data_IF_609495886889
#
_entry.id   IF_609495886889
#
_cell.length_a   1.000
_cell.length_b   1.000
_cell.length_c   1.000
_cell.angle_alpha   90.00
_cell.angle_beta   90.00
_cell.angle_gamma   90.00
#
_symmetry.space_group_name_H-M   'P 1'
#
loop_
_entity.id
_entity.type
_entity.pdbx_description
1 polymer ?
#
# COMPACT_ATOMS: atom_id res chain seq x y z
N UNK A 1 -1.92 -18.81 31.22
CA UNK A 1 -1.39 -19.14 29.85
C UNK A 1 -2.32 -19.33 28.73
N UNK A 2 -2.63 -17.85 28.07
CA UNK A 2 -3.72 -17.69 26.84
C UNK A 2 -3.21 -18.34 26.30
N UNK A 3 -4.47 -19.44 25.85
CA UNK A 3 -4.02 -19.74 24.32
C UNK A 3 -4.79 -19.06 23.10
N UNK A 4 -3.89 -19.20 21.76
CA UNK A 4 -4.18 -18.58 20.85
C UNK A 4 -5.42 -18.54 20.42
N UNK A 5 -6.76 -19.00 21.20
CA UNK A 5 -7.58 -19.12 21.19
C UNK A 5 -8.75 -18.14 21.43
N UNK A 6 -7.84 -17.28 22.73
CA UNK A 6 -8.33 -16.68 23.78
C UNK A 6 -7.81 -15.28 23.15
N UNK A 7 -6.57 -15.64 22.80
CA UNK A 7 -6.24 -13.89 21.98
C UNK A 7 -7.01 -13.64 21.04
N UNK A 8 -7.19 -14.95 19.97
CA UNK A 8 -8.35 -14.32 18.75
C UNK A 8 -9.35 -13.56 18.69
N UNK A 9 -10.22 -14.22 20.35
CA UNK A 9 -11.42 -13.75 20.85
C UNK A 9 -11.39 -12.54 21.38
N UNK A 10 -10.65 -12.03 22.26
CA UNK A 10 -9.88 -10.66 22.40
C UNK A 10 -9.46 -9.94 21.37
N UNK A 11 -9.12 -10.03 20.69
CA UNK A 11 -8.88 -9.48 19.34
C UNK A 11 -9.76 -8.92 18.77
N UNK A 12 -10.55 -9.94 18.29
CA UNK A 12 -12.24 -9.59 17.29
C UNK A 12 -13.02 -8.88 18.09
N UNK A 13 -13.14 -8.83 20.17
CA UNK A 13 -13.86 -8.01 20.20
C UNK A 13 -13.05 -6.56 20.66
N UNK A 14 -11.91 -5.95 19.46
CA UNK A 14 -11.55 -4.56 19.77
C UNK A 14 -10.44 -4.57 20.92
N UNK A 15 -9.82 -5.77 21.83
CA UNK A 15 -8.76 -5.50 22.48
C UNK A 15 -7.38 -4.77 22.28
N UNK A 16 -6.98 -3.71 22.53
CA UNK A 16 -5.64 -2.84 22.15
C UNK A 16 -4.72 -4.04 21.87
N UNK A 17 -3.67 -3.51 20.73
CA UNK A 17 -2.60 -4.92 20.35
C UNK A 17 -1.56 -4.15 20.67
N UNK A 18 -0.20 -3.77 20.88
CA UNK A 18 1.22 -2.96 20.63
C UNK A 18 1.52 -3.41 19.50
N UNK A 19 1.02 -4.91 19.42
CA UNK A 19 1.73 -5.79 17.69
C UNK A 19 0.72 -7.08 17.37
N UNK A 20 0.74 -6.97 16.53
CA UNK A 20 0.51 -8.10 15.58
C UNK A 20 1.27 -8.71 14.59
N UNK A 21 1.56 -10.35 14.61
CA UNK A 21 1.96 -10.73 13.66
C UNK A 21 0.87 -12.02 13.39
N UNK A 22 0.90 -11.60 11.98
CA UNK A 22 0.14 -11.94 10.87
C UNK A 22 0.53 -13.36 10.45
N UNK A 23 -0.41 -14.35 10.38
CA UNK A 23 -0.52 -15.21 8.98
C UNK A 23 -0.53 -14.94 7.60
N UNK A 24 0.36 -15.35 6.15
CA UNK A 24 -0.64 -14.88 5.17
C UNK A 24 -1.93 -15.01 4.65
N UNK A 25 -3.05 -15.85 5.82
CA UNK A 25 -3.77 -16.16 5.31
C UNK A 25 -5.00 -15.26 6.13
N UNK A 26 -4.65 -14.68 7.43
CA UNK A 26 -5.11 -13.47 8.08
C UNK A 26 -5.18 -12.61 7.47
N UNK A 27 -4.12 -11.84 6.58
CA UNK A 27 -3.64 -11.01 5.17
C UNK A 27 -4.67 -10.84 4.44
N UNK A 28 -4.92 -12.10 3.85
CA UNK A 28 -5.81 -12.27 2.87
C UNK A 28 -7.31 -12.07 3.27
N UNK A 29 -7.68 -12.65 3.79
CA UNK A 29 -9.00 -12.65 4.87
C UNK A 29 -9.27 -10.98 4.96
N UNK A 30 -7.68 -9.91 5.97
CA UNK A 30 -8.62 -8.30 6.11
C UNK A 30 -8.43 -8.16 4.40
N UNK A 31 -7.57 -8.29 3.66
CA UNK A 31 -8.23 -7.71 2.65
C UNK A 31 -9.25 -7.88 1.63
N UNK A 32 -9.81 -9.30 2.05
CA UNK A 32 -11.51 -9.28 1.38
C UNK A 32 -11.98 -8.45 1.94
N UNK A 33 -12.29 -7.75 2.90
CA UNK A 33 -13.13 -6.66 3.56
C UNK A 33 -13.47 -5.68 3.19
N UNK A 34 -12.28 -5.34 2.47
CA UNK A 34 -12.49 -4.00 2.01
C UNK A 34 -11.38 -3.22 2.49
N UNK A 35 -11.14 -1.65 1.67
CA UNK A 35 -10.25 -0.94 1.96
C UNK A 35 -10.31 -0.10 3.28
N UNK A 36 -8.93 -0.47 3.42
CA UNK A 36 -8.76 -0.17 4.88
C UNK A 36 -8.33 1.35 5.28
N UNK A 37 -8.54 2.38 4.86
CA UNK A 37 -8.36 3.95 5.24
C UNK A 37 -9.85 4.46 5.60
N UNK A 38 -11.03 3.51 4.73
CA UNK A 38 -12.28 4.26 5.28
C UNK A 38 -12.75 3.77 6.57
N UNK A 39 -12.36 2.20 7.01
CA UNK A 39 -12.62 1.86 8.39
C UNK A 39 -11.72 2.53 9.41
N UNK A 40 -10.62 3.27 9.10
CA UNK A 40 -10.10 4.36 9.99
C UNK A 40 -10.78 5.13 9.99
N UNK A 41 -11.49 6.02 9.33
CA UNK A 41 -11.95 7.41 8.97
C UNK A 41 -13.88 7.24 9.65
N UNK A 42 -14.08 6.23 9.30
CA UNK A 42 -15.47 5.52 10.31
C UNK A 42 -15.24 5.31 11.66
N UNK A 43 -13.94 4.87 12.20
CA UNK A 43 -13.91 4.60 13.40
C UNK A 43 -14.06 3.00 13.57
N UNK A 44 -13.97 2.37 12.68
CA UNK A 44 -14.36 0.93 12.53
C UNK A 44 -13.24 0.23 12.92
N UNK A 45 -11.56 0.73 12.77
CA UNK A 45 -10.36 0.59 12.81
C UNK A 45 -9.75 1.58 13.46
N UNK A 46 -8.80 1.27 14.53
CA UNK A 46 -7.65 2.38 14.98
C UNK A 46 -6.73 2.17 14.17
N UNK A 47 -6.29 1.16 13.67
CA UNK A 47 -4.98 1.68 12.69
C UNK A 47 -5.33 0.90 11.40
N UNK A 48 -4.74 1.34 9.93
CA UNK A 48 -4.92 0.32 8.55
C UNK A 48 -3.43 0.18 8.41
N UNK A 49 -3.00 -0.84 7.93
CA UNK A 49 -1.79 -0.59 7.12
C UNK A 49 -1.87 -1.32 5.66
N UNK A 50 -1.58 -0.41 4.50
CA UNK A 50 -1.77 0.07 2.89
C UNK A 50 -0.75 0.34 2.50
N UNK A 51 -0.75 0.40 0.88
CA UNK A 51 0.20 1.23 0.58
C UNK A 51 -0.17 2.56 0.99
N UNK A 52 0.87 3.29 0.67
CA UNK A 52 1.40 4.74 0.85
C UNK A 52 -0.05 5.72 0.34
N UNK A 53 -0.09 5.43 -1.01
CA UNK A 53 -0.59 6.02 -2.31
C UNK A 53 -2.38 5.70 -2.10
N UNK A 54 -2.62 4.64 -1.34
CA UNK A 54 -4.11 4.76 -1.07
C UNK A 54 -4.25 5.00 0.18
N UNK A 55 -3.86 5.69 1.05
CA UNK A 55 -3.97 6.28 2.52
C UNK A 55 -4.05 7.74 1.92
N UNK A 56 -3.06 8.42 1.07
CA UNK A 56 -3.13 9.79 0.41
C UNK A 56 -4.40 10.17 -0.66
N UNK A 57 -4.86 8.99 -0.89
CA UNK A 57 -6.44 9.27 -1.57
C UNK A 57 -7.75 9.47 -0.80
N UNK A 58 -7.19 9.04 0.62
CA UNK A 58 -8.34 9.50 1.32
C UNK A 58 -7.89 10.40 2.21
N UNK A 59 -8.22 11.74 1.53
CA UNK A 59 -8.36 12.64 2.64
C UNK A 59 -8.26 12.98 4.18
N UNK A 60 -9.35 12.40 4.60
CA UNK A 60 -9.89 12.22 6.13
C UNK A 60 -8.97 11.37 7.18
N UNK A 61 -8.05 10.41 6.07
CA UNK A 61 -7.06 9.45 6.78
C UNK A 61 -5.63 10.74 7.21
N UNK A 62 -5.38 9.86 7.91
CA UNK A 62 -3.70 10.26 8.53
C UNK A 62 -2.90 9.30 8.59
N UNK A 63 -1.30 9.90 7.57
CA UNK A 63 -0.41 9.03 7.17
C UNK A 63 0.49 9.17 8.55
N UNK A 64 0.72 8.07 9.09
CA UNK A 64 1.23 7.85 10.47
C UNK A 64 3.06 7.28 10.71
N UNK A 65 3.21 7.21 9.22
CA UNK A 65 4.47 6.82 9.10
C UNK A 65 4.79 5.77 7.89
N UNK A 66 5.91 4.87 6.97
CA UNK A 66 5.79 3.96 6.48
C UNK A 66 6.28 2.56 6.99
N UNK A 67 5.86 1.82 6.63
CA UNK A 67 6.38 0.25 7.74
C UNK A 67 7.81 -0.28 7.81
N UNK A 68 8.44 -0.39 9.09
CA UNK A 68 9.80 -0.46 8.75
C UNK A 68 10.49 -0.96 7.26
N UNK A 69 12.04 -0.51 7.06
CA UNK A 69 12.47 -0.98 6.06
C UNK A 69 12.58 -2.25 5.57
N UNK A 70 12.82 -3.46 6.98
CA UNK A 70 13.33 -4.59 6.48
C UNK A 70 12.42 -5.06 6.38
N UNK A 71 10.79 -4.52 6.61
CA UNK A 71 9.76 -5.19 6.57
C UNK A 71 8.76 -5.10 5.34
N UNK A 72 9.48 -3.91 4.50
CA UNK A 72 8.75 -3.25 3.21
C UNK A 72 8.99 -4.41 2.04
N UNK A 73 7.71 -4.90 1.38
CA UNK A 73 7.92 -5.40 0.38
C UNK A 73 7.57 -4.40 -0.76
N UNK A 74 8.55 -3.88 -1.68
CA UNK A 74 8.38 -3.08 -2.58
C UNK A 74 7.60 -3.32 -4.07
N UNK A 75 6.67 -2.47 -4.03
CA UNK A 75 5.65 -2.24 -5.04
C UNK A 75 6.67 -1.73 -6.41
N UNK A 76 7.54 -2.36 -7.48
CA UNK A 76 8.17 -1.81 -8.38
C UNK A 76 7.07 -1.80 -9.45
N UNK A 77 6.88 -0.35 -10.35
CA UNK A 77 6.06 -0.36 -11.28
C UNK A 77 7.36 0.15 -12.59
N UNK A 78 6.95 -0.52 -13.56
CA UNK A 78 8.05 -0.89 -14.93
C UNK A 78 7.54 -0.35 -16.07
N UNK A 79 8.06 0.44 -16.52
CA UNK A 79 7.71 0.39 -18.02
C UNK A 79 8.72 -0.05 -19.13
N UNK A 80 8.01 -0.90 -19.86
CA UNK A 80 8.86 -1.21 -21.43
C UNK A 80 8.67 -1.22 -22.59
N UNK A 81 9.59 -1.28 -23.85
CA UNK A 81 9.48 -1.25 -24.99
C UNK A 81 9.05 -2.50 -25.62
N UNK A 82 8.22 -2.80 -26.33
CA UNK A 82 8.07 -4.04 -26.69
C UNK A 82 9.25 -4.51 -27.60
N UNK A 83 9.34 -5.84 -27.93
CA UNK A 83 10.37 -6.26 -28.90
C UNK A 83 9.44 -5.89 -30.47
N UNK A 84 8.28 -6.57 -30.65
CA UNK A 84 7.74 -6.18 -31.88
C UNK A 84 6.51 -5.05 -31.76
N UNK A 85 6.19 -4.33 -32.80
CA UNK A 85 5.35 -3.12 -32.97
C UNK A 85 5.46 -1.99 -34.00
N UNK A 86 4.71 -1.13 -34.75
CA UNK A 86 5.41 -0.40 -35.77
C UNK A 86 5.72 1.08 -34.73
N UNK A 87 5.20 1.34 -33.66
CA UNK A 87 5.62 2.50 -33.23
C UNK A 87 6.65 2.71 -31.70
N UNK A 88 7.59 1.62 -32.56
CA UNK A 88 8.93 1.66 -31.49
C UNK A 88 9.53 3.35 -30.79
N UNK A 89 9.60 3.86 -31.69
CA UNK A 89 10.39 5.48 -31.66
C UNK A 89 8.93 6.32 -30.43
N UNK A 90 7.60 6.02 -30.69
CA UNK A 90 6.95 6.40 -29.99
C UNK A 90 6.62 6.09 -28.53
N UNK A 91 7.01 4.97 -28.65
CA UNK A 91 7.19 4.44 -27.41
C UNK A 91 7.85 4.61 -26.55
N UNK A 92 9.20 4.69 -27.04
CA UNK A 92 10.93 4.92 -26.60
C UNK A 92 10.51 6.34 -25.99
N UNK A 93 9.71 7.52 -26.98
CA UNK A 93 9.55 8.66 -26.65
C UNK A 93 8.66 8.51 -25.47
N UNK A 94 7.62 8.43 -25.31
CA UNK A 94 6.57 7.58 -24.07
C UNK A 94 7.25 7.59 -22.92
N UNK A 95 8.14 6.27 -22.60
CA UNK A 95 9.05 6.01 -21.99
C UNK A 95 9.96 7.15 -21.38
N UNK A 96 10.44 8.09 -22.17
CA UNK A 96 11.52 9.20 -21.71
C UNK A 96 10.55 10.11 -21.09
N UNK A 97 9.61 10.53 -21.78
CA UNK A 97 8.57 11.32 -21.14
C UNK A 97 8.58 11.17 -19.69
N UNK A 98 7.65 10.05 -19.20
CA UNK A 98 7.68 9.30 -17.63
C UNK A 98 8.38 9.46 -16.80
N UNK A 99 10.19 9.28 -17.37
CA UNK A 99 10.95 9.47 -16.59
C UNK A 99 11.31 10.78 -16.56
N UNK A 100 10.77 12.10 -17.21
CA UNK A 100 11.29 13.22 -17.22
C UNK A 100 11.38 14.15 -15.70
N UNK A 101 12.26 15.41 -15.60
CA UNK A 101 11.94 15.40 -13.99
C UNK A 101 10.77 16.22 -13.37
N UNK A 102 9.58 16.21 -14.38
CA UNK A 102 8.38 16.91 -14.26
C UNK A 102 7.66 15.76 -14.01
N UNK A 103 8.01 14.96 -14.48
CA UNK A 103 6.77 13.04 -14.72
C UNK A 103 7.37 12.82 -13.11
N UNK A 104 8.78 12.68 -12.74
CA UNK A 104 8.85 12.42 -11.44
C UNK A 104 8.53 13.34 -10.52
N UNK A 105 8.28 14.34 -10.74
CA UNK A 105 7.51 15.13 -9.69
C UNK A 105 6.00 15.10 -8.80
N UNK A 106 5.20 14.83 -10.39
CA UNK A 106 4.37 14.35 -10.40
C UNK A 106 3.86 12.66 -9.51
N UNK A 107 4.94 12.06 -9.79
CA UNK A 107 4.39 10.63 -9.41
C UNK A 107 5.00 10.81 -7.95
N UNK A 108 6.05 11.55 -7.89
CA UNK A 108 6.27 11.32 -6.00
C UNK A 108 4.98 12.50 -5.53
N UNK A 109 4.46 13.43 -5.90
CA UNK A 109 3.42 14.10 -5.52
C UNK A 109 2.34 13.13 -4.98
N UNK A 110 2.43 11.64 -5.86
CA UNK A 110 1.27 10.91 -6.23
C UNK A 110 1.56 9.38 -5.18
N UNK A 111 2.52 9.74 -3.89
CA UNK A 111 3.10 8.74 -3.53
C UNK A 111 3.57 7.78 -4.04
N UNK A 112 4.06 7.66 -4.84
CA UNK A 112 5.57 6.81 -5.82
C UNK A 112 6.72 7.40 -5.15
N UNK A 113 7.91 6.34 -5.78
CA UNK A 113 9.54 6.88 -5.47
C UNK A 113 9.56 6.14 -6.98
N UNK A 114 9.88 7.54 -7.76
CA UNK A 114 10.40 7.40 -9.55
C UNK A 114 11.72 7.22 -9.00
N UNK A 115 12.78 6.44 -9.61
CA UNK A 115 14.20 6.62 -9.98
C UNK A 115 14.71 8.04 -11.42
#
# INVERSE_FOLDING_TARGET
>A
MGTTGELQASIAGGAPVDVAILTRQALDDLASKGMAPEAVVRGEAELALMQIREILMEPAAQLVGPVPEGMQVPIVFAAGVASHGKAHDATRAFVEALTSPSAKAILKSAGLEPE
#
